data_IF_755294002039
#
_entry.id   IF_755294002039
#
_cell.length_a   1.000
_cell.length_b   1.000
_cell.length_c   1.000
_cell.angle_alpha   90.00
_cell.angle_beta   90.00
_cell.angle_gamma   90.00
#
_symmetry.space_group_name_H-M   'P 1'
#
loop_
_entity.id
_entity.type
_entity.pdbx_description
1 polymer ?
#
# COMPACT_ATOMS: atom_id res chain seq x y z
N UNK A 1 -12.35 -7.67 3.52
CA UNK A 1 -11.25 -8.25 2.43
C UNK A 1 -10.18 -7.46 2.30
N UNK A 2 -9.25 -8.47 1.68
CA UNK A 2 -7.70 -7.96 2.02
C UNK A 2 -7.58 -7.92 0.41
N UNK A 3 -6.99 -6.55 -0.22
CA UNK A 3 -6.23 -6.24 -1.59
C UNK A 3 -5.00 -6.11 -1.64
N UNK A 4 -4.07 -7.00 -2.09
CA UNK A 4 -2.69 -6.45 -2.45
C UNK A 4 -2.16 -6.44 -3.59
N UNK A 5 -0.99 -5.64 -3.82
CA UNK A 5 -0.06 -5.29 -4.72
C UNK A 5 1.37 -5.95 -4.32
N UNK A 6 2.33 -6.65 -4.98
CA UNK A 6 3.46 -6.81 -4.29
C UNK A 6 4.62 -7.11 -5.59
N UNK A 7 5.65 -6.55 -5.57
CA UNK A 7 6.80 -7.02 -6.21
C UNK A 7 7.57 -7.91 -6.59
N UNK A 8 7.32 -7.75 -4.79
CA UNK A 8 9.32 -8.69 -4.30
C UNK A 8 8.74 -9.51 -3.36
N UNK A 9 7.52 -9.65 -2.50
CA UNK A 9 6.88 -10.55 -1.59
C UNK A 9 6.76 -9.66 -0.49
N UNK A 10 7.21 -8.26 0.08
CA UNK A 10 7.18 -7.66 1.26
C UNK A 10 5.70 -7.67 1.57
N UNK A 11 4.94 -6.35 0.80
CA UNK A 11 3.49 -6.18 0.31
C UNK A 11 2.22 -7.50 0.41
N UNK A 12 3.06 -8.82 -0.52
CA UNK A 12 2.23 -9.86 -0.12
C UNK A 12 2.10 -10.45 1.61
N UNK A 13 3.39 -10.65 1.97
CA UNK A 13 3.41 -11.12 3.13
C UNK A 13 2.94 -10.27 4.31
N UNK A 14 2.89 -9.12 4.57
CA UNK A 14 2.31 -8.27 4.97
C UNK A 14 0.11 -8.51 4.97
N UNK A 15 0.31 -8.74 3.52
CA UNK A 15 -1.65 -8.71 3.49
C UNK A 15 -1.62 -10.42 3.88
N UNK A 16 -0.73 -11.30 3.44
CA UNK A 16 -0.93 -12.95 4.05
C UNK A 16 -1.58 -12.56 5.39
N UNK A 17 -0.40 -12.42 6.57
CA UNK A 17 -0.79 -11.81 7.91
C UNK A 17 -1.98 -11.76 8.63
N UNK A 18 -2.34 -9.93 7.33
CA UNK A 18 -3.72 -9.32 7.83
C UNK A 18 -4.67 -10.38 7.40
N UNK A 19 -4.87 -11.34 6.21
CA UNK A 19 -5.77 -12.06 5.86
C UNK A 19 -6.49 -13.52 6.99
N UNK A 20 -4.83 -13.90 7.40
CA UNK A 20 -4.98 -15.06 8.16
C UNK A 20 -5.43 -14.42 9.68
N UNK A 21 -5.05 -13.38 9.90
CA UNK A 21 -5.87 -12.78 11.56
C UNK A 21 -6.90 -11.96 11.43
N UNK A 22 -7.31 -11.74 11.10
CA UNK A 22 -8.93 -10.87 10.27
C UNK A 22 -9.61 -12.32 10.02
N UNK A 23 -9.27 -13.33 9.10
CA UNK A 23 -9.95 -14.07 8.76
C UNK A 23 -11.06 -13.96 7.70
N UNK A 24 -10.07 -13.05 6.61
CA UNK A 24 -10.95 -12.44 5.62
C UNK A 24 -9.64 -12.62 4.50
N UNK A 25 -10.51 -12.96 2.90
CA UNK A 25 -10.32 -13.42 2.08
C UNK A 25 -9.67 -12.24 1.42
N UNK A 26 -8.37 -12.68 0.44
CA UNK A 26 -6.89 -11.92 -0.12
C UNK A 26 -7.29 -12.35 -1.65
N UNK A 27 -6.96 -10.74 -2.34
CA UNK A 27 -6.73 -10.59 -3.43
C UNK A 27 -5.84 -9.96 -4.38
N UNK A 28 -5.10 -10.94 -5.15
CA UNK A 28 -3.93 -10.46 -6.06
C UNK A 28 -4.12 -8.93 -6.94
N UNK A 29 -3.87 -7.88 -6.52
CA UNK A 29 -4.28 -7.00 -7.58
C UNK A 29 -3.17 -7.61 -8.67
N UNK A 30 -1.73 -8.00 -8.32
CA UNK A 30 -1.23 -7.92 -9.52
C UNK A 30 -1.84 -8.80 -10.74
N UNK A 31 -2.54 -9.97 -10.11
CA UNK A 31 -3.31 -10.81 -11.27
C UNK A 31 -4.27 -10.45 -11.97
N UNK A 32 -5.11 -9.44 -11.60
CA UNK A 32 -6.06 -8.61 -12.20
C UNK A 32 -6.18 -7.81 -12.67
N UNK A 33 -4.44 -6.94 -12.59
CA UNK A 33 -3.61 -5.64 -13.47
C UNK A 33 -3.14 -5.96 -14.69
N UNK A 34 -2.61 -7.41 -14.53
CA UNK A 34 -2.19 -8.08 -15.62
C UNK A 34 -3.22 -9.00 -16.51
N UNK A 35 -3.69 -9.19 -16.24
CA UNK A 35 -5.34 -9.63 -17.26
C UNK A 35 -6.13 -8.87 -17.98
N UNK A 36 -5.90 -7.36 -17.05
CA UNK A 36 -6.87 -6.10 -17.21
C UNK A 36 -8.08 -6.06 -16.82
N UNK A 37 -8.63 -7.33 -15.55
CA UNK A 37 -9.30 -7.42 -14.95
C UNK A 37 -9.98 -6.15 -13.95
N UNK A 38 -10.82 -5.51 -14.26
CA UNK A 38 -11.45 -4.55 -13.65
C UNK A 38 -12.99 -4.76 -13.20
N UNK A 39 -13.28 -6.13 -13.08
CA UNK A 39 -14.64 -6.75 -13.01
C UNK A 39 -15.03 -6.22 -11.60
N UNK A 40 -16.30 -5.93 -11.01
CA UNK A 40 -16.36 -5.75 -9.67
C UNK A 40 -15.89 -6.51 -8.55
N UNK A 41 -15.24 -6.18 -7.60
CA UNK A 41 -14.89 -7.08 -6.50
C UNK A 41 -15.55 -7.15 -5.31
N UNK A 42 -17.10 -7.99 -5.05
CA UNK A 42 -17.95 -8.02 -4.02
C UNK A 42 -16.93 -8.00 -2.49
N UNK A 43 -17.11 -7.19 -1.91
CA UNK A 43 -16.51 -7.09 -0.32
C UNK A 43 -17.72 -6.81 0.53
N UNK A 44 -16.81 -7.03 1.94
CA UNK A 44 -17.78 -6.79 2.95
C UNK A 44 -17.35 -5.16 3.30
N UNK A 45 -18.11 -4.62 4.31
CA UNK A 45 -17.97 -2.89 4.92
C UNK A 45 -16.37 -2.71 4.83
N UNK A 46 -15.64 -3.60 5.10
CA UNK A 46 -13.88 -3.27 5.39
C UNK A 46 -13.38 -3.77 4.14
N UNK A 47 -12.69 -2.88 3.36
CA UNK A 47 -11.60 -2.93 2.44
C UNK A 47 -9.94 -2.27 3.28
N UNK A 48 -9.13 -3.42 2.99
CA UNK A 48 -7.90 -3.29 3.04
C UNK A 48 -6.96 -3.39 1.95
N UNK A 49 -6.18 -2.51 1.93
CA UNK A 49 -5.36 -2.50 0.38
C UNK A 49 -3.65 -2.07 1.20
N UNK A 50 -3.20 -3.11 0.63
CA UNK A 50 -1.46 -3.78 1.15
C UNK A 50 -0.85 -2.90 -0.52
N UNK A 51 0.26 -1.94 -0.34
CA UNK A 51 0.83 -1.97 -1.32
C UNK A 51 2.04 -1.39 -0.90
N UNK A 52 3.57 -1.63 -1.72
CA UNK A 52 4.67 -0.90 -1.65
C UNK A 52 4.15 0.50 -1.83
N UNK A 53 5.58 1.28 -1.60
CA UNK A 53 5.52 2.53 -2.22
C UNK A 53 6.46 3.19 -3.04
N UNK A 54 5.66 3.38 -4.30
CA UNK A 54 6.73 4.19 -4.92
C UNK A 54 6.65 5.53 -5.28
N UNK A 55 7.86 6.27 -4.73
CA UNK A 55 8.02 7.62 -4.98
C UNK A 55 6.92 8.25 -4.03
N UNK A 56 6.94 8.02 -3.05
CA UNK A 56 6.07 8.47 -1.84
C UNK A 56 4.52 8.39 -2.51
N UNK A 57 4.19 7.30 -2.88
CA UNK A 57 2.76 6.99 -3.26
C UNK A 57 2.69 5.53 -3.57
N UNK A 58 1.50 5.04 -3.31
CA UNK A 58 1.33 4.01 -4.23
C UNK A 58 1.28 3.40 -5.36
N UNK A 59 1.76 3.00 -6.19
CA UNK A 59 2.45 2.35 -7.83
C UNK A 59 1.17 2.93 -8.89
N UNK A 60 1.27 3.60 -9.26
CA UNK A 60 0.34 4.41 -10.60
C UNK A 60 -0.72 3.40 -11.02
N UNK A 61 -0.46 2.10 -11.87
CA UNK A 61 -0.75 1.37 -12.12
C UNK A 61 -2.47 0.97 -11.15
N UNK A 62 -2.00 1.01 -9.78
CA UNK A 62 -2.49 0.11 -8.44
C UNK A 62 -3.79 1.12 -8.29
N UNK A 63 -3.22 2.22 -8.59
CA UNK A 63 -4.36 3.23 -8.22
C UNK A 63 -5.09 3.33 -9.50
N UNK A 64 -4.80 3.56 -10.90
CA UNK A 64 -5.92 3.29 -11.54
C UNK A 64 -6.53 2.24 -12.16
N UNK A 65 -5.65 0.95 -11.39
CA UNK A 65 -7.04 0.49 -11.37
C UNK A 65 -7.75 0.05 -10.36
N UNK A 66 -7.46 0.53 -8.92
CA UNK A 66 -8.65 1.24 -7.87
C UNK A 66 -9.43 1.86 -8.10
N UNK A 67 -9.29 3.12 -9.19
CA UNK A 67 -10.39 3.79 -9.57
C UNK A 67 -11.23 3.09 -10.53
N UNK A 68 -10.80 2.24 -11.09
CA UNK A 68 -11.99 1.36 -12.70
C UNK A 68 -12.39 0.62 -11.92
N UNK A 69 -12.08 -0.17 -10.92
CA UNK A 69 -12.52 -1.07 -9.97
C UNK A 69 -13.46 -0.72 -9.17
N UNK A 70 -14.93 -1.31 -9.39
CA UNK A 70 -16.01 -1.28 -8.57
C UNK A 70 -15.66 -2.09 -6.88
N UNK A 71 -16.26 -1.26 -6.09
CA UNK A 71 -16.31 -2.63 -4.74
C UNK A 71 -17.56 -2.60 -4.31
N UNK A 72 -18.55 -3.58 -4.46
CA UNK A 72 -19.63 -3.43 -3.86
C UNK A 72 -19.59 -3.76 -2.40
N UNK A 73 -20.54 -3.30 -1.30
CA UNK A 73 -20.20 -3.73 0.13
C UNK A 73 -19.25 -2.67 0.60
N UNK A 74 -18.29 -2.35 0.27
CA UNK A 74 -17.28 -1.28 0.58
C UNK A 74 -17.50 0.09 1.20
N UNK A 75 -17.74 0.45 3.17
CA UNK A 75 -17.39 1.35 3.14
C UNK A 75 -16.26 1.85 3.69
N UNK A 76 -15.77 1.34 3.64
CA UNK A 76 -14.14 1.90 4.54
C UNK A 76 -12.93 1.33 4.13
N UNK A 77 -12.01 2.19 3.84
CA UNK A 77 -10.54 1.43 3.34
C UNK A 77 -9.33 1.84 4.29
N UNK A 78 -8.14 1.30 4.74
CA UNK A 78 -7.26 1.24 5.18
C UNK A 78 -6.27 0.71 4.05
N UNK A 79 -5.40 1.98 4.28
CA UNK A 79 -4.04 1.56 3.47
C UNK A 79 -3.44 1.08 4.25
N UNK A 80 -1.87 -0.03 4.23
CA UNK A 80 -0.82 -0.18 4.57
C UNK A 80 0.13 -0.15 3.25
N UNK A 81 0.90 0.54 3.81
CA UNK A 81 2.06 0.65 2.41
C UNK A 81 3.49 0.19 3.12
N UNK A 82 3.94 -0.31 2.43
CA UNK A 82 5.85 -1.12 2.70
C UNK A 82 6.67 -0.35 2.12
N UNK A 83 7.81 -0.35 2.57
CA UNK A 83 8.56 0.88 2.54
C UNK A 83 10.01 0.20 3.17
N UNK A 84 11.06 0.77 2.63
CA UNK A 84 12.36 0.84 3.02
C UNK A 84 12.44 1.64 4.12
N UNK A 85 12.11 3.21 4.00
CA UNK A 85 12.05 4.19 5.10
C UNK A 85 10.96 4.70 5.26
N UNK A 86 9.90 5.43 4.01
CA UNK A 86 8.77 6.27 4.76
C UNK A 86 8.14 6.69 3.70
N UNK A 87 6.71 6.42 3.67
CA UNK A 87 5.80 6.82 2.66
C UNK A 87 5.56 8.08 2.40
N UNK A 88 6.33 9.27 3.13
CA UNK A 88 5.96 10.86 2.90
C UNK A 88 4.67 11.02 3.07
N UNK A 89 4.05 12.07 2.03
CA UNK A 89 2.73 12.09 2.27
C UNK A 89 1.79 11.42 1.39
N UNK A 90 1.93 10.37 1.19
CA UNK A 90 1.19 9.54 0.64
C UNK A 90 -0.59 8.96 0.92
N UNK A 91 -0.46 9.54 2.44
CA UNK A 91 -1.81 9.11 3.05
C UNK A 91 -2.76 10.24 2.54
N UNK A 92 -2.31 11.32 1.84
CA UNK A 92 -3.55 12.52 1.45
C UNK A 92 -4.18 12.34 0.21
N UNK A 93 -2.63 11.47 -0.87
CA UNK A 93 -3.41 10.55 -1.92
C UNK A 93 -4.02 9.66 -1.86
N UNK A 94 -4.08 9.15 -1.12
CA UNK A 94 -5.15 8.11 -0.48
C UNK A 94 -6.16 8.39 -0.10
N UNK A 95 -6.41 9.16 0.65
CA UNK A 95 -7.48 10.10 0.65
C UNK A 95 -8.46 10.54 -0.30
N UNK A 96 -7.71 10.98 -1.12
CA UNK A 96 -7.90 11.78 -2.39
C UNK A 96 -9.08 10.53 -3.08
N UNK A 97 -8.31 8.98 -3.21
CA UNK A 97 -8.68 7.79 -3.97
C UNK A 97 -9.57 7.71 -3.48
N UNK A 98 -9.96 7.66 -1.55
CA UNK A 98 -11.41 7.25 -0.75
C UNK A 98 -12.56 7.92 -1.48
N UNK A 99 -12.19 9.29 -1.58
CA UNK A 99 -12.75 10.15 -2.09
C UNK A 99 -13.83 9.97 -3.46
N UNK A 100 -12.89 10.02 -4.10
CA UNK A 100 -13.42 9.12 -5.93
C UNK A 100 -13.66 7.94 -6.13
N UNK A 101 -13.84 7.26 -4.91
CA UNK A 101 -14.90 5.86 -4.96
C UNK A 101 -15.80 6.00 -4.03
N UNK A 102 -16.44 7.17 -3.61
CA UNK A 102 -17.15 7.42 -2.18
C UNK A 102 -17.07 6.39 -0.71
N UNK A 103 -15.76 6.13 -0.09
CA UNK A 103 -15.23 5.38 0.75
C UNK A 103 -14.99 5.94 1.96
N UNK A 104 -15.13 5.94 2.99
CA UNK A 104 -14.55 6.50 4.30
C UNK A 104 -13.17 6.20 4.28
N UNK A 105 -12.09 7.15 4.09
CA UNK A 105 -10.77 7.21 4.46
C UNK A 105 -10.52 6.92 5.98
N UNK A 106 -10.15 5.61 6.22
CA UNK A 106 -9.58 4.52 7.64
C UNK A 106 -7.73 5.02 7.56
N UNK A 107 -7.76 5.94 7.08
CA UNK A 107 -5.83 6.33 6.85
C UNK A 107 -5.11 5.47 6.37
N UNK A 108 -3.80 5.90 6.46
CA UNK A 108 -2.50 5.18 6.15
C UNK A 108 -1.24 4.54 7.33
N UNK A 109 -1.15 3.17 7.11
CA UNK A 109 0.08 2.64 7.57
C UNK A 109 1.26 2.54 7.28
N UNK A 110 2.30 2.83 7.51
CA UNK A 110 3.40 2.49 7.39
C UNK A 110 4.07 1.18 7.61
N UNK A 111 4.48 0.35 6.78
CA UNK A 111 5.35 -0.51 7.75
C UNK A 111 6.87 -0.83 6.79
N UNK A 112 7.53 -0.42 7.88
CA UNK A 112 9.19 -0.43 7.16
C UNK A 112 9.56 -2.26 7.06
N UNK A 113 9.77 -2.72 5.52
CA UNK A 113 10.61 -3.86 5.41
C UNK A 113 11.60 -3.67 4.47
N UNK A 114 12.22 -4.76 4.75
CA UNK A 114 13.21 -4.78 3.69
C UNK A 114 13.51 -4.36 1.95
N UNK A 115 14.75 -2.70 2.25
CA UNK A 115 15.28 -2.29 0.74
C UNK A 115 15.11 -3.30 -0.49
N UNK A 116 14.05 -3.17 -1.42
CA UNK A 116 14.22 -4.14 -2.79
C UNK A 116 14.30 -2.75 -3.67
N UNK A 117 14.42 -1.79 -3.56
CA UNK A 117 14.45 -0.96 -4.76
C UNK A 117 16.20 -0.53 -5.20
N UNK A 118 16.47 -1.57 -6.03
CA UNK A 118 18.05 -2.51 -6.03
C UNK A 118 18.93 -1.52 -7.26
N UNK A 119 17.84 -0.49 -7.56
CA UNK A 119 18.63 0.44 -8.65
C UNK A 119 19.12 1.45 -8.29
N UNK A 120 19.18 1.67 -6.57
CA UNK A 120 19.59 2.93 -5.92
C UNK A 120 20.19 2.77 -4.72
N UNK A 121 19.39 1.31 -4.42
CA UNK A 121 20.02 0.87 -3.43
C UNK A 121 20.85 -0.61 -3.26
N UNK A 122 21.95 -0.94 -2.39
CA UNK A 122 21.74 -2.57 -1.86
C UNK A 122 20.68 -2.88 -0.99
N UNK A 123 20.03 -4.34 -2.03
CA UNK A 123 19.40 -5.20 -1.02
C UNK A 123 20.02 -5.99 0.12
N UNK A 124 19.26 -6.33 1.52
CA UNK A 124 19.98 -6.15 2.93
C UNK A 124 20.31 -8.23 2.83
N UNK A 125 21.55 -7.92 3.24
CA UNK A 125 21.72 -9.60 3.39
C UNK A 125 20.61 -10.40 4.29
N UNK A 126 20.44 -11.54 3.94
CA UNK A 126 19.36 -12.35 4.67
C UNK A 126 19.45 -12.26 5.55
N UNK A 127 19.84 -12.46 6.40
CA UNK A 127 19.95 -11.83 8.07
C UNK A 127 19.47 -10.66 8.46
N UNK A 128 19.96 -9.72 7.67
CA UNK A 128 19.59 -8.32 8.09
C UNK A 128 18.16 -8.29 7.73
N UNK A 129 17.72 -8.61 5.94
CA UNK A 129 16.46 -8.78 5.97
C UNK A 129 15.18 -9.26 7.08
N UNK A 130 15.94 -10.56 7.80
CA UNK A 130 14.96 -10.93 8.78
C UNK A 130 15.02 -10.66 10.12
N UNK A 131 16.10 -9.66 10.25
CA UNK A 131 16.10 -8.29 11.35
C UNK A 131 14.53 -7.51 11.23
N UNK A 132 14.89 -7.25 10.14
CA UNK A 132 13.25 -6.06 9.47
C UNK A 132 12.53 -6.42 9.32
N UNK A 133 12.07 -7.58 9.21
CA UNK A 133 10.85 -8.52 8.99
C UNK A 133 10.57 -8.37 10.20
N UNK A 134 11.17 -9.13 11.45
CA UNK A 134 10.93 -9.29 12.80
C UNK A 134 10.72 -7.57 13.50
N UNK A 135 11.39 -6.91 13.26
CA UNK A 135 11.14 -5.48 13.58
C UNK A 135 9.60 -5.03 13.83
N UNK A 136 8.93 -5.69 12.10
CA UNK A 136 7.92 -5.09 11.49
C UNK A 136 6.38 -5.52 12.52
N UNK A 137 6.74 -6.50 12.95
CA UNK A 137 5.66 -7.37 13.41
C UNK A 137 5.02 -6.32 14.30
N UNK A 138 5.00 -5.86 14.94
CA UNK A 138 4.47 -4.77 16.12
C UNK A 138 3.78 -4.23 15.04
N UNK A 139 4.09 -3.49 14.30
CA UNK A 139 3.24 -2.75 13.08
C UNK A 139 2.21 -3.42 12.60
N UNK A 140 2.49 -4.38 12.33
CA UNK A 140 1.64 -5.22 11.52
C UNK A 140 0.66 -5.72 12.15
N UNK A 141 0.85 -6.18 13.44
CA UNK A 141 -0.03 -6.46 14.93
C UNK A 141 -1.09 -5.10 15.38
N UNK A 142 -0.08 -4.29 15.28
CA UNK A 142 -1.03 -2.66 15.86
C UNK A 142 -2.16 -2.43 14.30
N UNK A 143 -1.68 -2.82 12.85
CA UNK A 143 -2.25 -2.60 11.76
C UNK A 143 -3.46 -3.66 11.84
N UNK A 144 -3.82 -4.66 12.16
CA UNK A 144 -4.41 -5.94 12.36
C UNK A 144 -5.46 -5.55 13.25
N UNK A 145 -4.99 -5.17 14.66
CA UNK A 145 -5.75 -4.68 16.13
C UNK A 145 -7.07 -3.19 14.48
N UNK A 146 -6.30 -2.48 14.63
CA UNK A 146 -6.83 -1.24 14.20
C UNK A 146 -8.07 -1.55 13.33
N UNK A 147 -7.94 -2.23 12.37
CA UNK A 147 -8.17 -3.04 11.15
C UNK A 147 -9.88 -3.78 12.22
N UNK A 148 -9.43 -4.88 12.44
CA UNK A 148 -10.54 -5.42 13.46
C UNK A 148 -11.20 -4.18 14.45
N UNK A 149 -10.89 -4.00 14.92
CA UNK A 149 -11.39 -2.97 15.87
C UNK A 149 -13.08 -1.87 15.12
N UNK A 150 -12.18 -1.88 14.12
CA UNK A 150 -12.82 -0.68 13.04
C UNK A 150 -12.76 0.66 13.36
N UNK A 151 -11.28 0.44 13.93
CA UNK A 151 -10.27 2.31 14.36
C UNK A 151 -9.40 2.32 13.26
N UNK A 152 -9.31 4.20 12.95
CA UNK A 152 -8.92 4.81 11.77
C UNK A 152 -7.23 4.51 12.42
N UNK A 153 -6.31 4.66 11.30
CA UNK A 153 -5.03 4.82 11.53
C UNK A 153 -4.59 6.08 12.05
N UNK A 154 -3.66 6.08 13.22
CA UNK A 154 -3.37 7.71 13.40
C UNK A 154 -2.86 8.12 12.19
N UNK A 155 -3.20 9.77 12.27
CA UNK A 155 -2.79 10.83 10.97
C UNK A 155 -0.78 10.63 10.87
N UNK A 156 -0.44 10.59 9.52
CA UNK A 156 0.89 10.83 9.42
C UNK A 156 1.62 11.72 9.99
N UNK A 157 2.79 11.51 10.56
CA UNK A 157 3.29 13.29 10.54
C UNK A 157 3.25 14.35 9.21
N UNK A 158 2.97 15.19 9.51
CA UNK A 158 2.81 15.87 8.31
C UNK A 158 4.24 17.08 8.41
N UNK A 159 5.88 16.97 8.02
CA UNK A 159 6.19 17.46 7.86
C UNK A 159 6.46 18.00 6.39
N UNK A 160 6.79 19.41 6.43
CA UNK A 160 7.33 19.74 4.71
C UNK A 160 7.89 19.83 4.04
N UNK A 161 9.11 18.68 4.37
CA UNK A 161 9.85 17.82 3.59
C UNK A 161 8.86 16.80 2.94
N UNK A 162 7.53 16.32 3.23
CA UNK A 162 6.75 14.92 3.05
C UNK A 162 6.07 15.43 2.34
N UNK A 163 5.53 16.62 2.36
CA UNK A 163 5.15 17.67 1.08
C UNK A 163 5.68 17.74 -0.16
N UNK A 164 6.77 18.11 0.17
CA UNK A 164 7.83 18.45 -1.10
C UNK A 164 7.88 17.08 -2.09
N UNK A 165 8.09 15.77 -1.27
CA UNK A 165 8.75 15.03 -1.75
C UNK A 165 7.76 14.36 -2.34
N UNK A 166 6.41 14.08 -2.07
CA UNK A 166 5.25 13.28 -2.87
C UNK A 166 4.46 13.93 -3.60
N UNK A 167 4.78 15.62 -3.66
CA UNK A 167 4.14 16.86 -4.39
C UNK A 167 4.81 16.72 -6.12
N UNK A 168 5.79 17.20 -5.67
CA UNK A 168 6.55 17.78 -7.18
C UNK A 168 7.36 16.81 -7.23
N UNK A 169 8.27 16.16 -6.45
CA UNK A 169 9.74 15.15 -6.94
C UNK A 169 8.76 14.42 -7.48
N UNK A 170 7.46 13.64 -6.97
CA UNK A 170 7.07 12.27 -7.75
C UNK A 170 6.84 11.94 -8.95
N UNK A 171 6.24 13.35 -9.44
CA UNK A 171 6.00 13.27 -11.08
C UNK A 171 7.15 13.43 -11.76
N UNK A 172 8.11 14.18 -11.16
CA UNK A 172 9.60 14.19 -12.05
C UNK A 172 10.50 13.37 -11.55
N UNK A 173 10.32 12.34 -10.83
CA UNK A 173 11.07 11.14 -10.61
C UNK A 173 10.18 10.27 -11.47
N UNK A 174 8.76 10.26 -11.77
CA UNK A 174 8.24 8.58 -12.88
C UNK A 174 8.85 9.35 -14.39
N UNK A 175 8.87 10.78 -14.58
CA UNK A 175 9.72 11.18 -15.90
C UNK A 175 10.85 10.85 -16.27
N UNK A 176 11.72 10.64 -15.60
CA UNK A 176 13.12 10.95 -14.95
C UNK A 176 13.81 9.44 -14.98
N UNK A 177 13.17 8.67 -14.16
CA UNK A 177 13.58 7.11 -14.15
C UNK A 177 12.78 6.03 -13.97
N UNK A 178 11.13 6.14 -14.39
CA UNK A 178 10.47 5.06 -14.83
C UNK A 178 10.04 5.72 -16.19
N UNK A 179 10.90 5.01 -17.33
CA UNK A 179 10.25 4.72 -18.39
C UNK A 179 9.47 3.90 -19.09
N UNK A 180 8.53 3.96 -19.67
CA UNK A 180 7.29 2.98 -20.31
C UNK A 180 7.77 1.81 -21.16
N UNK A 181 8.66 2.47 -21.99
CA UNK A 181 9.96 1.54 -22.99
C UNK A 181 10.19 0.84 -22.42
N UNK A 182 10.58 0.04 -21.19
CA UNK A 182 11.47 -0.88 -20.87
C UNK A 182 10.89 -1.96 -20.62
N UNK A 183 9.52 -2.35 -19.99
CA UNK A 183 8.62 -3.24 -20.25
C UNK A 183 7.60 -4.07 -21.27
#
# INVERSE_FOLDING_TARGET
>A
MILYFSGTGNSKYVAQRMAEALNQSLLSMNDRIRSHDTSPVETDERLVIVTPTYAWRIPRLVRDWLLETEFPGAAQAWFIMTCGSEIGHAGRYNRSLCQAKDLTDMGTAQIIMPENYIAMFDAPQAEEARRIVAKAQPDIDRSIAAVREGRPFPPPHDRLYDRFMSGPVNPIFYACFVKSSAF
#
